data_IF_420318336846
#
_entry.id   IF_420318336846
#
_cell.length_a   1.000
_cell.length_b   1.000
_cell.length_c   1.000
_cell.angle_alpha   90.00
_cell.angle_beta   90.00
_cell.angle_gamma   90.00
#
_symmetry.space_group_name_H-M   'P 1'
#
loop_
_entity.id
_entity.type
_entity.pdbx_description
1 polymer ?
#
# COMPACT_ATOMS: atom_id res chain seq x y z
N UNK A 1 -14.35 0.74 6.09
CA UNK A 1 -14.84 0.84 7.32
C UNK A 1 -16.46 0.25 7.39
N UNK A 2 -16.27 -0.95 6.92
CA UNK A 2 -17.80 -1.70 6.31
C UNK A 2 -19.25 -1.12 6.56
N UNK A 3 -18.68 -0.52 5.53
CA UNK A 3 -19.94 0.63 5.14
C UNK A 3 -21.06 0.29 3.87
N UNK A 4 -20.22 -0.60 3.44
CA UNK A 4 -21.09 -1.02 2.03
C UNK A 4 -21.27 -0.09 1.24
N UNK A 5 -20.46 1.20 1.20
CA UNK A 5 -19.95 2.20 0.39
C UNK A 5 -18.42 2.67 0.10
N UNK A 6 -18.43 3.24 -1.10
CA UNK A 6 -17.01 4.01 -1.61
C UNK A 6 -17.05 4.75 -1.75
N UNK A 7 -15.61 5.57 -1.72
CA UNK A 7 -15.58 7.03 -2.59
C UNK A 7 -15.82 8.06 -1.26
N UNK A 8 -14.98 9.32 -1.60
CA UNK A 8 -15.47 10.72 -0.53
C UNK A 8 -16.61 10.93 0.27
N UNK A 9 -17.41 10.99 -0.30
CA UNK A 9 -18.68 11.36 0.09
C UNK A 9 -19.26 10.25 1.44
N UNK A 10 -18.71 9.16 1.79
CA UNK A 10 -19.49 8.51 3.03
C UNK A 10 -17.68 8.67 4.08
N UNK A 11 -16.59 8.72 3.46
CA UNK A 11 -15.52 9.11 4.22
C UNK A 11 -15.52 10.56 4.78
N UNK A 12 -16.13 11.74 3.89
CA UNK A 12 -16.19 13.06 4.91
C UNK A 12 -17.43 12.90 5.69
N UNK A 13 -18.52 11.92 5.54
CA UNK A 13 -19.71 12.17 6.19
C UNK A 13 -19.31 11.32 7.58
N UNK A 14 -18.67 10.27 7.45
CA UNK A 14 -18.45 9.58 9.16
C UNK A 14 -17.40 10.33 9.80
N UNK A 15 -16.25 11.03 8.46
CA UNK A 15 -15.42 11.94 9.34
C UNK A 15 -16.00 13.42 10.53
N UNK A 16 -17.33 13.58 9.86
CA UNK A 16 -18.20 14.40 10.23
C UNK A 16 -19.10 14.11 11.62
N UNK A 17 -19.24 12.58 11.77
CA UNK A 17 -20.67 12.07 12.65
C UNK A 17 -19.18 11.21 13.64
N UNK A 18 -18.29 11.13 13.67
CA UNK A 18 -17.58 10.08 14.49
C UNK A 18 -16.16 9.86 14.46
N UNK A 19 -15.56 10.86 13.65
CA UNK A 19 -14.16 11.29 13.42
C UNK A 19 -13.56 11.59 14.52
N UNK A 20 -12.46 11.30 14.92
CA UNK A 20 -11.41 12.00 16.03
C UNK A 20 -10.64 11.61 15.93
N UNK A 21 -9.88 12.67 15.75
CA UNK A 21 -8.85 13.75 14.98
C UNK A 21 -6.82 12.50 15.94
N UNK A 22 -7.16 12.32 17.07
CA UNK A 22 -6.42 11.65 18.01
C UNK A 22 -6.14 10.41 17.21
N UNK A 23 -6.51 9.49 16.63
CA UNK A 23 -6.45 8.34 15.49
C UNK A 23 -6.17 8.68 14.60
N UNK A 24 -5.62 9.49 13.98
CA UNK A 24 -4.67 9.85 13.22
C UNK A 24 -5.20 9.56 11.86
N UNK A 25 -4.57 8.27 10.91
CA UNK A 25 -5.01 7.29 10.14
C UNK A 25 -6.15 6.37 10.42
N UNK A 26 -6.50 6.32 11.76
CA UNK A 26 -7.70 5.09 11.78
C UNK A 26 -9.03 6.07 12.61
N UNK A 27 -8.88 7.19 12.16
CA UNK A 27 -10.08 7.96 12.50
C UNK A 27 -12.02 7.37 12.45
N UNK A 28 -11.58 6.66 11.75
CA UNK A 28 -13.00 5.98 11.58
C UNK A 28 -13.01 4.45 12.33
N UNK A 29 -12.32 4.31 13.28
CA UNK A 29 -12.47 3.31 14.22
C UNK A 29 -13.85 3.40 14.98
N UNK A 30 -14.14 3.61 15.46
CA UNK A 30 -15.17 3.80 15.89
C UNK A 30 -16.77 3.75 15.08
N UNK A 31 -16.77 3.88 13.93
CA UNK A 31 -17.88 3.58 13.02
C UNK A 31 -18.96 1.96 13.09
N UNK A 32 -20.07 2.61 13.31
CA UNK A 32 -20.70 1.92 13.90
C UNK A 32 -22.33 2.22 13.07
N UNK A 33 -23.30 1.08 12.77
CA UNK A 33 -24.41 0.96 11.87
C UNK A 33 -25.37 2.41 11.83
N UNK A 34 -25.28 2.51 13.33
CA UNK A 34 -26.48 3.76 12.98
C UNK A 34 -25.37 4.83 12.49
N UNK A 35 -23.83 5.00 12.34
CA UNK A 35 -23.82 6.29 12.32
C UNK A 35 -23.70 6.07 10.16
N UNK A 36 -23.55 4.94 9.93
CA UNK A 36 -23.39 4.49 8.09
C UNK A 36 -24.51 5.10 7.96
N UNK A 37 -25.68 4.98 8.58
CA UNK A 37 -27.12 4.94 7.68
C UNK A 37 -27.32 6.80 8.09
N UNK A 38 -26.73 7.33 9.31
CA UNK A 38 -26.81 9.01 9.49
C UNK A 38 -25.99 9.09 8.14
N UNK A 39 -24.59 8.72 7.69
CA UNK A 39 -24.39 9.28 6.80
C UNK A 39 -24.46 8.95 5.65
N UNK A 40 -25.04 8.05 4.93
CA UNK A 40 -25.87 7.55 3.92
C UNK A 40 -27.03 9.13 3.49
N UNK A 41 -27.71 9.23 5.11
CA UNK A 41 -28.52 10.35 4.58
C UNK A 41 -28.22 11.78 4.37
N UNK A 42 -26.89 11.54 5.17
CA UNK A 42 -25.91 13.05 4.54
C UNK A 42 -26.11 13.56 3.30
N UNK A 43 -25.43 12.22 2.60
CA UNK A 43 -25.16 12.08 0.91
C UNK A 43 -26.21 11.76 -0.02
N UNK A 44 -27.65 11.73 0.75
CA UNK A 44 -28.63 11.75 -0.34
C UNK A 44 -29.21 13.30 -0.11
N UNK A 45 -29.35 13.55 1.55
CA UNK A 45 -29.39 15.35 1.37
C UNK A 45 -28.74 16.16 0.75
N UNK A 46 -27.65 15.65 0.11
CA UNK A 46 -26.85 16.31 -0.59
C UNK A 46 -25.54 17.59 0.30
N UNK A 47 -26.09 16.88 1.42
CA UNK A 47 -25.09 18.04 2.42
C UNK A 47 -23.76 18.02 2.64
N UNK A 48 -22.70 17.04 1.50
CA UNK A 48 -21.87 16.85 1.13
C UNK A 48 -21.05 17.29 -0.06
N UNK A 49 -20.57 18.46 -0.30
CA UNK A 49 -19.74 18.91 -1.83
C UNK A 49 -18.26 18.84 -1.90
N UNK A 50 -18.44 17.66 -2.86
CA UNK A 50 -16.95 17.35 -3.34
C UNK A 50 -16.44 18.11 -4.51
N UNK A 51 -15.30 19.29 -4.58
CA UNK A 51 -14.30 19.68 -5.23
C UNK A 51 -13.13 19.55 -5.57
N UNK A 52 -12.78 19.62 -6.80
CA UNK A 52 -11.42 20.34 -6.76
C UNK A 52 -10.70 21.02 -6.96
N UNK A 53 -9.62 20.88 -5.77
CA UNK A 53 -9.38 22.67 -5.39
C UNK A 53 -8.10 23.02 -6.56
N UNK A 54 -8.46 24.43 -7.64
CA UNK A 54 -7.24 24.89 -8.54
C UNK A 54 -6.12 25.25 -7.87
N UNK A 55 -5.34 25.60 -8.17
CA UNK A 55 -4.39 26.84 -7.97
C UNK A 55 -3.92 26.19 -6.62
N UNK A 56 -3.58 24.89 -6.43
CA UNK A 56 -2.63 24.62 -5.56
C UNK A 56 -1.22 23.70 -6.19
N UNK A 57 -0.19 24.09 -5.67
CA UNK A 57 1.14 23.69 -6.28
C UNK A 57 1.57 22.09 -4.99
N UNK A 58 0.91 22.11 -4.17
CA UNK A 58 1.04 20.80 -3.62
C UNK A 58 0.14 20.03 -4.08
N UNK A 59 1.24 18.88 -4.28
CA UNK A 59 0.78 17.07 -5.37
C UNK A 59 -0.31 16.63 -4.78
N UNK A 60 -0.37 16.63 -2.71
CA UNK A 60 -1.10 16.15 -1.64
C UNK A 60 -2.13 17.51 -0.92
N UNK A 61 -3.25 18.02 -1.05
CA UNK A 61 -3.85 18.91 -0.69
C UNK A 61 -4.96 18.61 -0.37
N UNK A 62 -5.46 18.31 0.51
CA UNK A 62 -7.24 18.62 1.39
C UNK A 62 -7.59 19.53 1.93
N UNK A 63 -8.71 20.42 2.08
CA UNK A 63 -9.46 21.23 2.70
C UNK A 63 -10.59 20.59 2.86
N UNK A 64 -10.42 20.64 4.41
CA UNK A 64 -11.90 20.26 4.37
C UNK A 64 -12.79 21.57 5.72
N UNK A 65 -13.95 21.94 5.14
CA UNK A 65 -14.58 22.74 5.42
C UNK A 65 -15.87 22.62 6.38
N UNK A 66 -16.70 22.61 7.60
CA UNK A 66 -17.41 21.83 8.09
C UNK A 66 -18.68 23.35 8.86
N UNK A 67 -19.85 23.39 8.27
CA UNK A 67 -20.64 24.19 8.87
C UNK A 67 -21.77 23.78 9.59
N UNK A 68 -21.94 23.85 10.85
CA UNK A 68 -23.13 22.92 12.00
C UNK A 68 -23.61 24.25 13.20
N UNK A 69 -24.61 24.43 13.08
CA UNK A 69 -25.73 25.26 14.15
C UNK A 69 -24.64 26.45 14.33
N UNK A 70 -24.29 27.17 13.18
CA UNK A 70 -23.99 28.53 13.24
C UNK A 70 -22.61 28.71 13.57
N UNK A 71 -21.53 27.40 13.81
CA UNK A 71 -19.99 27.53 13.91
C UNK A 71 -19.78 27.05 11.97
N UNK A 72 -18.36 27.27 11.89
CA UNK A 72 -17.40 27.17 10.62
C UNK A 72 -16.30 26.44 11.28
N UNK A 73 -15.87 25.92 10.41
CA UNK A 73 -14.56 25.15 10.95
C UNK A 73 -13.24 24.96 9.43
N UNK A 74 -12.43 24.97 9.56
CA UNK A 74 -11.76 25.00 8.51
C UNK A 74 -10.85 23.91 8.73
N UNK A 75 -9.68 22.99 8.12
CA UNK A 75 -8.57 22.28 8.41
C UNK A 75 -8.43 22.21 6.89
N UNK A 76 -7.04 22.38 6.83
CA UNK A 76 -6.14 22.05 5.83
C UNK A 76 -4.76 20.91 6.50
N UNK A 77 -4.66 19.92 4.93
CA UNK A 77 -3.69 18.66 5.29
C UNK A 77 -2.76 19.15 3.74
N UNK A 78 -1.45 18.94 3.91
CA UNK A 78 -0.80 19.53 3.04
C UNK A 78 0.68 18.44 3.08
N UNK A 79 1.77 18.44 1.75
CA UNK A 79 2.35 17.75 1.62
C UNK A 79 2.78 16.08 2.18
N UNK A 80 2.05 15.79 3.00
CA UNK A 80 2.03 14.41 4.11
C UNK A 80 0.65 13.89 4.55
N UNK A 81 -0.05 13.21 4.90
CA UNK A 81 -1.26 12.71 4.77
C UNK A 81 -1.88 13.17 6.35
N UNK A 82 -0.90 13.30 7.17
CA UNK A 82 -1.36 13.52 8.10
C UNK A 82 -0.61 15.09 8.72
N UNK A 83 -0.18 15.90 7.68
CA UNK A 83 0.85 16.85 8.11
C UNK A 83 -0.53 18.26 8.12
N UNK A 84 -1.07 18.41 9.39
CA UNK A 84 -1.56 19.68 9.38
C UNK A 84 -1.28 20.74 8.74
N UNK A 85 -1.47 21.86 7.78
CA UNK A 85 -0.59 23.04 8.05
C UNK A 85 -1.62 23.95 7.99
N UNK A 86 -3.17 23.92 8.35
CA UNK A 86 -4.20 25.41 8.49
C UNK A 86 -5.31 24.78 9.48
N UNK A 87 -5.85 25.10 10.38
CA UNK A 87 -6.71 24.80 11.29
C UNK A 87 -7.51 25.96 11.79
N UNK A 88 -8.88 26.29 11.87
CA UNK A 88 -9.37 27.50 12.08
C UNK A 88 -10.97 27.08 12.71
N UNK A 89 -11.43 27.96 12.98
CA UNK A 89 -12.96 27.78 13.83
C UNK A 89 -13.40 29.09 14.36
N UNK A 90 -14.78 29.33 13.97
CA UNK A 90 -15.00 30.77 13.34
C UNK A 90 -14.59 31.99 13.26
N UNK A 91 -13.23 31.57 12.68
CA UNK A 91 -12.62 32.68 11.92
C UNK A 91 -11.52 33.05 13.30
N UNK A 92 -11.24 32.25 13.99
CA UNK A 92 -9.96 31.86 14.60
C UNK A 92 -8.77 31.33 14.70
N UNK A 93 -7.87 31.49 13.91
CA UNK A 93 -7.02 30.83 13.15
C UNK A 93 -6.06 29.69 14.97
N UNK A 94 -6.45 28.44 14.58
CA UNK A 94 -5.38 27.61 15.66
C UNK A 94 -4.24 26.73 15.41
N UNK A 95 -3.86 26.60 14.00
CA UNK A 95 -2.88 26.83 13.89
C UNK A 95 -2.84 26.85 12.02
N UNK A 96 -1.20 27.70 12.17
CA UNK A 96 -0.87 28.04 10.92
C UNK A 96 0.66 27.81 10.25
N UNK A 97 0.90 26.76 9.55
CA UNK A 97 1.96 26.62 9.39
C UNK A 97 2.19 26.53 7.38
N UNK A 98 0.98 27.27 6.69
CA UNK A 98 1.35 27.12 4.98
C UNK A 98 2.37 27.60 4.80
N UNK A 99 3.19 29.23 5.54
CA UNK A 99 4.53 29.59 5.48
C UNK A 99 5.72 28.79 5.72
N UNK A 100 6.31 28.00 4.84
CA UNK A 100 7.37 27.65 5.79
C UNK A 100 8.02 28.51 6.63
N UNK A 101 8.20 27.77 7.59
CA UNK A 101 9.10 28.55 8.75
C UNK A 101 10.43 28.07 8.31
N UNK A 102 11.24 29.70 7.93
CA UNK A 102 12.43 29.81 7.12
C UNK A 102 13.13 28.73 8.49
N UNK A 103 13.63 27.31 7.97
CA UNK A 103 14.26 26.74 8.94
C UNK A 103 13.57 25.64 8.91
N UNK A 104 12.56 25.11 8.69
CA UNK A 104 11.79 24.00 9.21
C UNK A 104 12.51 22.94 7.79
N UNK A 105 13.76 22.25 8.22
CA UNK A 105 14.31 21.32 7.27
C UNK A 105 13.04 20.16 6.96
N UNK A 106 12.99 19.57 5.87
CA UNK A 106 12.50 18.58 6.05
C UNK A 106 13.45 17.20 6.31
N UNK A 107 12.95 16.54 7.38
CA UNK A 107 13.88 15.27 7.39
C UNK A 107 14.65 14.70 6.00
N UNK A 108 16.04 14.80 6.05
CA UNK A 108 16.38 14.62 4.84
C UNK A 108 15.95 13.15 4.97
N UNK A 109 15.06 12.86 3.93
CA UNK A 109 15.17 10.96 3.64
C UNK A 109 16.50 10.82 3.57
N UNK A 110 16.54 9.20 4.35
CA UNK A 110 18.05 8.86 4.49
C UNK A 110 18.21 8.23 2.85
N UNK A 111 19.18 8.86 2.15
CA UNK A 111 19.37 7.90 0.65
C UNK A 111 19.62 6.61 0.31
N UNK A 112 18.96 6.10 0.39
CA UNK A 112 18.82 4.60 -0.10
C UNK A 112 19.21 4.25 -1.21
N UNK A 113 19.95 3.55 -1.31
CA UNK A 113 20.51 2.34 -2.23
C UNK A 113 19.96 1.21 -2.09
N UNK A 114 19.43 0.09 -3.67
CA UNK A 114 19.85 -1.62 -3.48
C UNK A 114 20.98 -2.23 -2.72
N UNK A 115 22.09 -1.36 -2.99
CA UNK A 115 23.03 -2.08 -2.08
C UNK A 115 23.21 -1.64 -0.80
N UNK A 116 23.09 -0.53 -0.18
CA UNK A 116 22.73 -0.45 1.23
C UNK A 116 21.62 -1.10 1.87
N UNK A 117 20.19 -1.10 1.24
CA UNK A 117 19.27 -2.13 1.77
C UNK A 117 20.00 -3.57 1.88
N UNK A 118 20.03 -4.04 0.51
CA UNK A 118 20.83 -5.27 0.94
C UNK A 118 21.90 -5.80 2.41
N UNK A 119 22.86 -4.83 2.23
CA UNK A 119 23.52 -4.67 2.91
C UNK A 119 22.87 -4.45 4.89
N UNK A 120 22.19 -3.10 5.07
CA UNK A 120 21.12 -3.39 6.22
C UNK A 120 20.84 -4.89 6.08
N UNK A 121 19.68 -5.48 5.57
CA UNK A 121 18.55 -6.36 5.84
C UNK A 121 19.37 -7.60 6.08
N UNK A 122 20.58 -8.05 5.41
CA UNK A 122 21.74 -9.00 5.93
C UNK A 122 22.54 -9.00 7.44
N UNK A 123 22.93 -7.93 7.38
CA UNK A 123 24.07 -7.75 8.74
C UNK A 123 23.47 -7.31 9.81
N UNK A 124 22.63 -6.71 9.94
CA UNK A 124 21.33 -6.29 10.88
C UNK A 124 21.14 -6.90 12.04
N UNK A 125 21.67 -6.94 13.05
CA UNK A 125 21.31 -7.92 14.52
C UNK A 125 19.52 -8.23 14.14
N UNK A 126 19.13 -9.29 14.53
CA UNK A 126 18.00 -9.81 14.26
C UNK A 126 16.61 -9.04 15.05
N UNK A 127 17.41 -8.92 15.92
CA UNK A 127 16.28 -7.97 17.31
C UNK A 127 16.08 -6.57 17.00
N UNK A 128 16.93 -6.21 16.06
CA UNK A 128 16.49 -4.71 15.61
C UNK A 128 15.33 -5.08 14.21
N UNK A 129 15.62 -5.84 13.71
CA UNK A 129 14.59 -6.18 12.13
C UNK A 129 13.14 -6.91 13.03
N UNK A 130 13.28 -7.43 14.23
CA UNK A 130 12.28 -8.05 14.18
C UNK A 130 10.49 -7.62 14.02
N UNK A 131 10.83 -6.19 14.65
CA UNK A 131 9.28 -5.96 14.10
C UNK A 131 8.68 -6.19 12.87
N UNK A 132 9.46 -6.38 11.93
CA UNK A 132 8.39 -6.07 10.60
C UNK A 132 8.31 -7.63 10.33
N UNK A 133 7.80 -8.91 11.66
CA UNK A 133 7.05 -9.56 11.39
C UNK A 133 5.67 -9.18 11.87
N UNK A 134 5.32 -8.08 11.92
CA UNK A 134 4.23 -7.52 12.58
C UNK A 134 3.21 -7.60 11.29
N UNK A 135 4.18 -7.08 10.00
CA UNK A 135 3.47 -6.97 8.31
C UNK A 135 2.51 -7.94 8.24
N UNK A 136 3.70 -9.70 8.29
CA UNK A 136 2.86 -10.67 8.28
C UNK A 136 1.67 -10.93 8.97
N UNK A 137 2.01 -10.84 10.61
CA UNK A 137 0.70 -10.77 11.31
C UNK A 137 -0.48 -10.32 10.94
N UNK A 138 -0.30 -8.48 10.19
CA UNK A 138 -1.70 -7.94 10.34
C UNK A 138 -1.97 -8.08 8.86
N UNK A 139 -1.45 -8.73 8.02
CA UNK A 139 -1.60 -8.74 6.10
C UNK A 139 -2.18 -10.02 6.21
N UNK A 140 -1.50 -10.62 6.56
CA UNK A 140 -2.19 -12.51 6.57
C UNK A 140 -3.48 -12.44 6.66
N UNK A 141 -3.94 -12.04 8.38
CA UNK A 141 -5.29 -12.30 8.77
C UNK A 141 -6.06 -10.91 8.18
N UNK A 142 -5.92 -10.07 7.02
CA UNK A 142 -6.60 -9.68 5.85
C UNK A 142 -6.87 -10.53 4.61
N UNK A 143 -5.97 -11.65 4.62
CA UNK A 143 -6.17 -12.42 3.68
C UNK A 143 -7.43 -13.29 3.70
N UNK A 144 -7.16 -14.15 5.33
CA UNK A 144 -7.70 -15.12 5.73
C UNK A 144 -9.62 -14.23 5.98
N UNK A 145 -9.57 -13.22 6.81
CA UNK A 145 -10.74 -12.41 6.48
C UNK A 145 -11.58 -12.52 5.31
N UNK A 146 -10.66 -12.18 4.00
CA UNK A 146 -11.27 -12.39 2.57
C UNK A 146 -11.89 -13.71 2.54
N UNK A 147 -11.09 -15.02 2.43
CA UNK A 147 -11.58 -16.46 2.33
C UNK A 147 -12.50 -16.89 2.83
N UNK A 148 -13.28 -16.00 4.30
CA UNK A 148 -14.08 -16.39 5.15
C UNK A 148 -15.74 -15.79 4.77
N UNK A 149 -15.41 -14.36 3.72
CA UNK A 149 -16.72 -14.08 3.54
C UNK A 149 -16.20 -13.59 1.65
N UNK A 150 -17.60 -12.87 1.60
CA UNK A 150 -17.05 -12.06 -0.07
C UNK A 150 -16.84 -10.58 0.24
N UNK A 151 -15.41 -10.16 -0.40
CA UNK A 151 -15.09 -9.19 -0.30
C UNK A 151 -14.49 -8.49 -1.89
N UNK A 152 -14.97 -7.38 -2.58
CA UNK A 152 -14.22 -7.12 -3.14
C UNK A 152 -14.53 -8.13 -4.96
N UNK A 153 -13.68 -7.92 -5.71
CA UNK A 153 -14.50 -8.59 -6.53
C UNK A 153 -13.61 -10.76 -6.35
N UNK A 154 -13.84 -11.00 -5.00
CA UNK A 154 -13.40 -12.06 -4.74
C UNK A 154 -12.11 -13.08 -5.55
N UNK A 155 -11.39 -12.34 -5.87
CA UNK A 155 -10.02 -12.59 -7.11
C UNK A 155 -9.31 -13.80 -6.15
N UNK A 156 -9.10 -13.35 -4.74
CA UNK A 156 -7.98 -14.35 -4.16
C UNK A 156 -8.89 -15.94 -4.02
N UNK A 157 -10.08 -15.74 -3.93
CA UNK A 157 -11.12 -16.58 -3.50
C UNK A 157 -10.87 -17.45 -4.97
N UNK A 158 -11.50 -16.74 -5.80
CA UNK A 158 -11.08 -17.18 -7.17
C UNK A 158 -10.18 -18.35 -7.69
N UNK A 159 -8.72 -16.92 -7.28
CA UNK A 159 -7.51 -18.20 -7.26
C UNK A 159 -7.51 -19.52 -6.43
N UNK A 160 -7.50 -19.12 -5.04
CA UNK A 160 -7.76 -20.48 -4.36
C UNK A 160 -8.77 -21.68 -4.66
N UNK A 161 -9.48 -21.33 -5.52
CA UNK A 161 -11.24 -22.46 -5.47
C UNK A 161 -10.39 -22.99 -6.94
N UNK A 162 -9.82 -22.41 -7.67
CA UNK A 162 -9.62 -23.45 -9.10
C UNK A 162 -8.77 -24.66 -9.21
N UNK A 163 -9.85 -25.46 -8.50
CA UNK A 163 -9.22 -26.91 -8.12
C UNK A 163 -10.13 -27.87 -9.38
N UNK A 164 -11.57 -27.38 -9.57
CA UNK A 164 -11.90 -27.84 -10.64
C UNK A 164 -11.61 -27.91 -11.89
N UNK A 165 -11.10 -26.50 -12.70
CA UNK A 165 -11.11 -26.01 -13.54
C UNK A 165 -9.38 -26.75 -13.56
N UNK A 166 -8.52 -26.67 -12.69
CA UNK A 166 -7.23 -26.72 -12.76
C UNK A 166 -6.12 -25.85 -14.32
N UNK A 167 -6.57 -24.85 -14.05
CA UNK A 167 -6.43 -23.35 -14.99
C UNK A 167 -4.80 -23.34 -14.29
N UNK A 168 -4.85 -22.89 -13.27
CA UNK A 168 -3.88 -22.29 -12.50
C UNK A 168 -3.13 -23.50 -11.39
N UNK A 169 -3.70 -24.47 -10.93
CA UNK A 169 -2.86 -25.60 -9.74
C UNK A 169 -3.12 -25.04 -8.64
N UNK A 170 -2.39 -26.30 -8.15
CA UNK A 170 -1.79 -26.24 -6.79
C UNK A 170 -0.76 -26.03 -6.78
N UNK A 171 -0.35 -24.48 -6.22
CA UNK A 171 1.26 -24.34 -5.97
C UNK A 171 1.34 -23.17 -5.12
N UNK A 172 2.51 -23.25 -4.60
CA UNK A 172 2.77 -21.82 -4.45
C UNK A 172 2.86 -20.89 -4.85
N UNK A 173 3.26 -20.62 -6.15
CA UNK A 173 2.50 -19.51 -7.20
C UNK A 173 0.99 -19.30 -7.04
N UNK A 174 0.71 -19.87 -7.09
CA UNK A 174 -1.03 -20.17 -6.90
C UNK A 174 -1.67 -19.30 -5.52
N UNK A 175 -0.93 -19.93 -4.78
CA UNK A 175 -1.12 -19.24 -3.13
C UNK A 175 -0.91 -18.16 -2.79
N UNK A 176 0.49 -17.85 -3.23
CA UNK A 176 1.52 -16.22 -3.32
C UNK A 176 0.07 -15.27 -4.07
N UNK A 177 -0.27 -15.55 -5.37
CA UNK A 177 -1.36 -14.86 -5.84
C UNK A 177 -2.51 -14.62 -5.02
N UNK A 178 -3.50 -16.01 -4.44
CA UNK A 178 -3.66 -15.55 -3.86
C UNK A 178 -4.40 -15.07 -2.52
N UNK A 179 -3.36 -15.38 -1.95
CA UNK A 179 -3.36 -14.63 -0.32
C UNK A 179 -3.20 -13.11 -0.53
N UNK A 180 -2.48 -12.73 -1.94
CA UNK A 180 -2.20 -11.32 -1.75
C UNK A 180 -3.29 -10.81 -2.38
N UNK A 181 -4.54 -11.12 -3.43
CA UNK A 181 -5.02 -10.64 -3.86
C UNK A 181 -6.51 -10.88 -2.75
N UNK A 182 -6.35 -11.89 -1.90
CA UNK A 182 -7.34 -11.58 -0.95
C UNK A 182 -7.42 -10.93 0.45
N UNK A 183 -6.34 -10.19 0.48
CA UNK A 183 -6.03 -9.44 1.96
C UNK A 183 -6.77 -7.88 1.16
N UNK A 184 -6.23 -8.12 -0.63
CA UNK A 184 -6.77 -6.36 -1.14
C UNK A 184 -7.75 -6.35 -1.40
N UNK A 185 -8.66 -7.49 -1.70
CA UNK A 185 -10.19 -7.52 -1.82
C UNK A 185 -10.47 -7.09 -0.15
N UNK A 186 -10.50 -7.60 0.91
CA UNK A 186 -10.69 -7.29 2.18
C UNK A 186 -10.42 -6.22 2.57
N UNK A 187 -9.43 -5.29 2.07
CA UNK A 187 -9.31 -4.29 2.01
C UNK A 187 -9.84 -3.28 1.23
N UNK A 188 -9.67 -3.28 0.54
CA UNK A 188 -10.79 -2.89 -0.81
C UNK A 188 -11.99 -2.24 -0.77
N UNK A 189 -12.86 -3.65 -0.11
CA UNK A 189 -14.46 -3.39 0.23
C UNK A 189 -14.56 -2.88 1.46
N UNK A 190 -13.46 -2.54 1.87
CA UNK A 190 -13.92 -2.02 3.54
C UNK A 190 -13.95 -2.96 4.55
N UNK A 191 -13.50 -3.79 4.25
CA UNK A 191 -13.34 -4.93 5.67
C UNK A 191 -12.68 -3.75 6.65
N UNK A 192 -13.35 -4.04 8.50
CA UNK A 192 -12.82 -3.85 9.33
C UNK A 192 -12.04 -4.35 10.17
N UNK A 193 -10.27 -4.44 9.49
CA UNK A 193 -9.46 -4.81 9.66
C UNK A 193 -7.85 -4.09 9.52
N UNK A 194 -7.54 -3.98 10.76
CA UNK A 194 -6.01 -3.36 10.17
C UNK A 194 -5.50 -4.21 8.86
N UNK A 195 -4.37 -3.23 8.30
CA UNK A 195 -3.39 -3.71 7.34
C UNK A 195 -2.16 -2.79 7.15
N UNK A 196 -1.17 -3.65 7.92
CA UNK A 196 0.28 -2.76 7.79
C UNK A 196 0.17 -2.14 6.50
N UNK A 197 0.93 -1.27 6.29
CA UNK A 197 1.01 0.13 5.27
C UNK A 197 2.37 -0.05 4.81
N UNK A 198 3.21 0.59 3.67
CA UNK A 198 3.98 0.80 3.08
C UNK A 198 3.99 2.21 2.49
N UNK A 199 4.91 3.17 2.60
CA UNK A 199 5.01 4.52 1.76
C UNK A 199 3.59 5.32 2.16
N UNK A 200 2.63 4.91 2.88
CA UNK A 200 1.39 5.66 2.64
C UNK A 200 0.05 5.01 2.20
N UNK A 201 0.32 3.38 1.76
CA UNK A 201 -0.43 2.76 1.17
C UNK A 201 -1.00 1.48 1.57
N UNK A 202 -1.96 0.68 2.34
CA UNK A 202 -1.98 -0.51 2.53
C UNK A 202 -1.87 -1.55 1.87
N UNK A 203 -2.21 -0.87 0.26
CA UNK A 203 -2.03 -2.56 -0.64
C UNK A 203 -0.95 -2.62 -1.12
N UNK A 204 0.06 -1.02 -1.03
CA UNK A 204 1.65 -1.49 -0.93
C UNK A 204 2.44 -2.17 0.16
N UNK A 205 1.94 -2.11 1.46
CA UNK A 205 2.34 -3.20 2.34
C UNK A 205 1.74 -4.54 1.99
N UNK A 206 0.36 -4.54 1.55
CA UNK A 206 0.05 -6.25 1.44
C UNK A 206 0.83 -6.52 0.11
N UNK A 207 1.13 -5.85 -0.77
CA UNK A 207 2.33 -6.19 -1.86
C UNK A 207 3.97 -6.41 -1.63
N UNK A 208 4.32 -5.76 -0.97
CA UNK A 208 5.26 -5.97 0.03
C UNK A 208 5.55 -7.40 0.64
N UNK A 209 4.52 -7.27 1.56
CA UNK A 209 4.56 -8.47 2.86
C UNK A 209 4.06 -10.16 2.42
N UNK A 210 3.10 -10.29 1.78
CA UNK A 210 2.37 -11.57 1.63
C UNK A 210 3.14 -12.45 0.57
N UNK A 211 3.80 -11.70 -0.89
CA UNK A 211 4.17 -13.21 -1.25
C UNK A 211 5.32 -13.47 -0.86
N UNK A 212 6.23 -12.24 0.11
CA UNK A 212 7.62 -13.02 0.83
C UNK A 212 7.13 -14.09 1.80
N UNK A 213 5.67 -13.65 2.67
CA UNK A 213 5.62 -14.55 3.46
C UNK A 213 4.94 -15.81 3.17
N UNK A 214 3.99 -16.16 2.34
CA UNK A 214 3.70 -16.89 1.67
C UNK A 214 4.42 -18.25 1.17
N UNK A 215 5.67 -17.30 0.49
CA UNK A 215 6.98 -18.08 -0.69
C UNK A 215 7.95 -18.55 1.23
N UNK A 216 7.89 -18.09 2.12
CA UNK A 216 8.71 -18.44 2.94
C UNK A 216 8.12 -19.55 4.30
N UNK A 217 6.88 -19.56 4.10
CA UNK A 217 6.00 -20.51 4.94
C UNK A 217 5.96 -21.64 4.17
N UNK A 218 5.65 -21.74 2.84
CA UNK A 218 5.43 -23.32 1.57
C UNK A 218 6.83 -23.80 1.84
N UNK A 219 8.14 -23.00 1.73
CA UNK A 219 9.51 -23.28 1.57
C UNK A 219 10.03 -23.49 2.89
N UNK A 220 9.43 -23.84 4.07
CA UNK A 220 9.96 -23.81 5.07
C UNK A 220 11.35 -22.99 5.92
N UNK A 221 11.33 -21.42 5.25
CA UNK A 221 12.33 -20.66 5.68
C UNK A 221 12.23 -20.31 7.13
N UNK A 222 13.17 -20.39 7.44
CA UNK A 222 13.64 -19.86 9.06
C UNK A 222 13.39 -18.77 8.94
N UNK A 223 12.69 -18.59 10.19
CA UNK A 223 12.23 -17.48 10.81
C UNK A 223 13.29 -15.83 10.52
N UNK A 224 14.48 -16.09 10.57
CA UNK A 224 15.34 -15.28 10.30
C UNK A 224 15.54 -14.65 8.69
N UNK A 225 15.60 -15.62 7.84
CA UNK A 225 15.36 -15.71 6.54
C UNK A 225 14.13 -15.00 6.09
N UNK A 226 12.96 -15.50 6.58
CA UNK A 226 11.64 -14.58 6.66
C UNK A 226 12.06 -13.24 7.33
N UNK A 227 12.76 -12.99 7.77
CA UNK A 227 12.78 -11.23 8.70
C UNK A 227 13.26 -10.77 7.64
N UNK A 228 14.82 -11.19 7.25
CA UNK A 228 15.53 -10.45 6.20
C UNK A 228 14.90 -10.15 4.94
N UNK A 229 14.08 -11.40 4.51
CA UNK A 229 13.38 -11.25 3.45
C UNK A 229 12.44 -10.12 3.37
N UNK A 230 11.76 -9.72 4.19
CA UNK A 230 10.77 -8.66 4.42
C UNK A 230 11.02 -7.62 4.62
N UNK A 231 12.43 -7.51 5.63
CA UNK A 231 13.30 -6.48 5.88
C UNK A 231 13.72 -5.72 4.57
N UNK A 232 14.15 -6.32 3.29
CA UNK A 232 14.80 -6.19 1.95
C UNK A 232 13.64 -6.01 1.01
N UNK A 233 12.56 -6.65 0.96
CA UNK A 233 11.04 -6.14 0.27
C UNK A 233 10.38 -4.89 0.80
N UNK A 234 10.11 -4.67 2.08
CA UNK A 234 9.53 -3.19 2.53
C UNK A 234 10.59 -1.85 2.27
N UNK A 235 12.04 -2.60 2.91
CA UNK A 235 12.85 -0.98 1.79
C UNK A 235 13.19 -0.48 0.42
N UNK A 236 12.77 -1.94 -0.10
CA UNK A 236 13.18 -1.91 -1.68
C UNK A 236 12.20 -0.80 -2.32
N UNK A 237 10.87 -1.25 -1.46
CA UNK A 237 9.57 -0.41 -1.93
C UNK A 237 9.60 1.23 -1.45
N UNK A 238 10.58 1.92 -0.33
CA UNK A 238 10.66 2.86 -0.22
C UNK A 238 11.47 3.42 -0.29
N UNK A 239 12.60 2.37 -0.96
CA UNK A 239 13.58 3.15 -2.07
C UNK A 239 13.20 3.87 -3.43
N UNK A 240 12.23 3.07 -4.11
CA UNK A 240 11.53 3.17 -5.25
C UNK A 240 10.53 4.46 -4.95
N UNK A 241 9.97 4.53 -4.39
CA UNK A 241 9.26 5.76 -3.74
C UNK A 241 9.38 6.93 -3.30
N UNK A 242 11.25 7.18 -3.19
CA UNK A 242 11.92 8.29 -2.80
C UNK A 242 12.67 8.47 -4.16
N UNK A 243 12.50 7.79 -5.62
CA UNK A 243 12.43 8.36 -6.79
C UNK A 243 11.20 8.83 -6.95
N UNK A 244 10.34 8.06 -6.93
CA UNK A 244 8.43 8.31 -7.94
C UNK A 244 8.10 9.59 -7.22
N UNK A 245 8.25 9.67 -5.87
CA UNK A 245 7.42 10.61 -4.78
C UNK A 245 6.46 9.94 -4.29
N UNK A 246 5.66 10.45 -3.61
CA UNK A 246 5.07 10.46 -2.78
C UNK A 246 3.70 9.75 -3.42
N UNK A 247 3.23 10.61 -4.17
CA UNK A 247 2.19 10.31 -4.92
C UNK A 247 3.01 9.81 -6.80
N UNK A 248 2.58 8.80 -7.31
CA UNK A 248 3.04 8.72 -8.28
C UNK A 248 1.78 8.04 -9.59
N UNK A 249 1.96 8.83 -10.88
CA UNK A 249 0.69 7.64 -11.78
C UNK A 249 1.47 6.67 -11.89
N UNK A 250 2.32 5.89 -11.13
CA UNK A 250 2.50 4.47 -11.54
C UNK A 250 1.49 3.46 -10.71
N UNK A 251 1.16 2.58 -10.57
CA UNK A 251 0.50 1.76 -9.80
C UNK A 251 1.39 1.22 -8.57
N UNK A 252 1.23 2.04 -7.02
CA UNK A 252 2.03 1.54 -6.36
C UNK A 252 2.10 0.32 -5.71
N UNK A 253 1.02 -0.97 -6.56
CA UNK A 253 1.18 -2.25 -6.40
C UNK A 253 2.36 -2.57 -6.88
N UNK A 254 2.85 -2.26 -8.08
CA UNK A 254 3.34 -2.60 -9.08
C UNK A 254 4.94 -2.29 -8.27
N UNK A 255 4.84 -1.26 -7.82
CA UNK A 255 6.10 -0.58 -6.91
C UNK A 255 6.47 -1.75 -5.96
N UNK A 256 5.44 -2.20 -5.25
CA UNK A 256 5.50 -2.66 -3.96
C UNK A 256 6.12 -4.46 -4.52
N UNK A 257 5.43 -4.84 -5.97
CA UNK A 257 5.90 -6.05 -5.77
C UNK A 257 7.27 -6.06 -6.58
N UNK A 258 7.96 -4.58 -6.70
CA UNK A 258 9.22 -4.91 -6.86
C UNK A 258 10.74 -5.31 -5.69
N UNK A 259 9.90 -4.84 -4.60
CA UNK A 259 10.17 -4.68 -3.66
C UNK A 259 10.01 -6.85 -2.70
N UNK A 260 8.73 -7.67 -3.32
CA UNK A 260 8.74 -8.80 -2.94
C UNK A 260 9.35 -9.53 -4.16
N UNK A 261 9.79 -8.99 -4.74
CA UNK A 261 10.50 -9.73 -6.02
C UNK A 261 12.04 -10.14 -5.54
N UNK A 262 12.63 -9.04 -4.82
CA UNK A 262 13.52 -9.20 -4.02
C UNK A 262 13.90 -10.15 -2.99
N UNK A 263 12.71 -10.17 -2.03
CA UNK A 263 12.70 -10.73 -1.08
C UNK A 263 12.38 -12.45 -1.42
N UNK A 264 11.61 -12.80 -2.23
CA UNK A 264 11.76 -14.11 -2.58
C UNK A 264 13.00 -14.69 -3.37
N UNK A 265 13.76 -13.48 -4.13
CA UNK A 265 15.09 -14.01 -4.75
C UNK A 265 16.02 -14.54 -3.52
N UNK A 266 16.38 -13.53 -2.48
CA UNK A 266 16.34 -14.26 -1.32
C UNK A 266 16.09 -15.40 -0.53
N UNK A 267 14.99 -15.20 -0.98
CA UNK A 267 14.52 -16.81 -0.01
C UNK A 267 14.46 -18.05 -1.05
N UNK A 268 15.47 -17.76 -2.56
CA UNK A 268 15.35 -19.07 -3.57
C UNK A 268 16.99 -19.20 -3.37
N UNK A 269 17.56 -18.27 -2.31
CA UNK A 269 19.14 -18.88 -2.07
C UNK A 269 19.69 -17.77 -3.41
N UNK A 270 19.07 -16.69 -3.87
CA UNK A 270 19.99 -15.39 -4.62
C UNK A 270 20.76 -14.26 -3.41
N UNK A 271 22.10 -13.73 -4.49
CA UNK A 271 22.51 -13.06 -3.64
C UNK A 271 22.13 -11.72 -4.58
N UNK A 272 22.84 -10.69 -3.77
CA UNK A 272 22.80 -9.19 -4.50
C UNK A 272 22.52 -8.84 -5.96
N UNK A 273 23.07 -9.69 -6.36
CA UNK A 273 23.30 -9.33 -8.28
C UNK A 273 21.97 -9.99 -8.60
N UNK A 274 21.31 -11.12 -8.11
CA UNK A 274 20.32 -11.85 -8.20
C UNK A 274 18.80 -10.50 -7.62
N UNK A 275 19.21 -10.24 -6.74
CA UNK A 275 18.04 -9.41 -6.50
C UNK A 275 18.15 -8.19 -7.11
N UNK A 276 19.11 -7.68 -7.95
CA UNK A 276 19.53 -6.10 -8.60
C UNK A 276 18.90 -6.79 -9.79
N UNK A 277 19.14 -7.95 -10.49
CA UNK A 277 18.18 -8.56 -11.87
C UNK A 277 16.99 -9.03 -11.56
N UNK A 278 16.47 -9.16 -10.01
CA UNK A 278 14.60 -9.20 -10.23
C UNK A 278 14.06 -7.68 -10.53
N UNK A 279 15.12 -7.07 -9.92
CA UNK A 279 14.42 -5.38 -10.00
C UNK A 279 14.60 -5.18 -11.60
N UNK A 280 15.79 -5.48 -12.00
CA UNK A 280 15.54 -4.99 -13.39
C UNK A 280 14.39 -5.68 -14.55
N UNK A 281 14.26 -6.80 -14.31
CA UNK A 281 12.96 -7.41 -14.78
C UNK A 281 11.83 -6.87 -14.57
N UNK A 282 11.53 -6.71 -13.26
CA UNK A 282 10.28 -6.22 -12.78
C UNK A 282 10.04 -4.71 -13.89
N UNK A 283 10.77 -3.86 -13.34
CA UNK A 283 10.72 -2.30 -14.22
C UNK A 283 10.55 -2.64 -15.76
N UNK A 284 11.14 -3.51 -16.67
CA UNK A 284 11.50 -3.92 -17.92
C UNK A 284 9.38 -4.58 -18.04
N UNK A 285 8.99 -4.65 -17.16
CA UNK A 285 7.83 -5.95 -17.60
C UNK A 285 6.60 -5.13 -17.17
N UNK A 286 6.99 -4.07 -16.41
CA UNK A 286 5.80 -3.41 -15.11
C UNK A 286 5.49 -1.83 -15.11
N UNK A 287 6.25 -1.37 -16.13
CA UNK A 287 6.31 0.54 -16.31
C UNK A 287 5.33 1.01 -17.22
N UNK A 288 4.40 -0.26 -17.83
CA UNK A 288 3.18 0.74 -17.97
C UNK A 288 2.02 0.96 -17.33
N UNK A 289 1.95 0.12 -16.03
CA UNK A 289 0.46 -0.25 -15.41
C UNK A 289 0.44 1.20 -14.57
N UNK A 290 -0.69 2.50 -14.87
CA UNK A 290 -0.89 3.47 -14.25
C UNK A 290 -2.15 3.35 -13.18
N UNK A 291 -1.61 4.06 -11.94
CA UNK A 291 -2.77 4.04 -11.03
C UNK A 291 -4.04 5.09 -11.21
N UNK A 292 -5.27 4.45 -11.23
CA UNK A 292 -6.62 5.21 -12.07
C UNK A 292 -7.87 5.08 -10.25
N UNK A 293 -6.46 5.09 -9.06
CA UNK A 293 -7.25 5.20 -8.10
C UNK A 293 -7.66 3.88 -7.18
N UNK A 294 -7.71 4.44 -6.12
CA UNK A 294 -7.82 2.65 -4.91
C UNK A 294 -9.62 2.30 -4.73
N UNK A 295 -9.47 1.14 -5.77
CA UNK A 295 -10.87 0.78 -5.86
C UNK A 295 -11.04 -0.94 -5.96
N UNK A 296 -11.98 -1.87 -5.48
CA UNK A 296 -11.85 -3.61 -5.46
C UNK A 296 -11.24 -4.17 -6.24
N UNK A 297 -11.20 -3.13 -7.87
CA UNK A 297 -10.14 -3.88 -9.05
C UNK A 297 -8.73 -3.87 -8.77
N UNK A 298 -8.24 -3.26 -7.84
CA UNK A 298 -7.10 -3.49 -7.18
C UNK A 298 -6.37 -4.35 -6.73
N UNK A 299 -7.26 -5.29 -6.61
CA UNK A 299 -6.75 -7.17 -6.07
C UNK A 299 -6.23 -7.62 -7.56
N UNK A 300 -7.20 -7.18 -8.79
CA UNK A 300 -6.29 -7.69 -10.00
C UNK A 300 -4.97 -7.19 -10.45
N UNK A 301 -4.74 -6.19 -10.10
CA UNK A 301 -3.71 -5.03 -10.58
C UNK A 301 -2.69 -6.25 -9.41
N UNK A 302 -2.38 -6.38 -8.31
CA UNK A 302 -1.58 -6.70 -7.55
C UNK A 302 -1.58 -8.12 -7.92
N UNK A 303 -2.45 -9.01 -8.86
CA UNK A 303 -1.95 -10.32 -9.30
C UNK A 303 -1.13 -10.14 -10.27
N UNK A 304 -1.68 -9.42 -10.79
CA UNK A 304 -0.37 -8.72 -12.01
C UNK A 304 1.33 -8.73 -11.70
N UNK A 305 0.82 -7.63 -10.84
CA UNK A 305 2.54 -7.50 -10.19
C UNK A 305 3.27 -8.47 -9.41
N UNK A 306 2.44 -9.20 -8.47
CA UNK A 306 3.24 -10.99 -7.83
C UNK A 306 3.21 -11.59 -8.87
N UNK A 307 2.65 -11.55 -9.89
CA UNK A 307 2.87 -12.88 -10.38
C UNK A 307 4.24 -12.69 -11.58
N UNK A 308 4.39 -11.21 -11.86
CA UNK A 308 5.86 -10.29 -12.75
C UNK A 308 7.08 -10.71 -11.46
N UNK A 309 6.32 -10.26 -10.04
CA UNK A 309 7.57 -10.73 -9.00
C UNK A 309 8.59 -12.19 -8.99
N UNK A 310 7.26 -13.00 -8.86
CA UNK A 310 7.84 -14.20 -9.39
C UNK A 310 8.47 -14.70 -10.06
N UNK A 311 8.28 -14.77 -11.23
CA UNK A 311 8.50 -14.58 -12.66
C UNK A 311 10.22 -13.94 -12.66
N UNK A 312 10.08 -12.60 -12.56
CA UNK A 312 11.53 -11.93 -12.26
C UNK A 312 12.44 -12.60 -11.32
N UNK A 313 11.96 -12.98 -10.34
CA UNK A 313 12.51 -13.86 -9.29
C UNK A 313 13.61 -15.09 -9.83
N UNK A 314 12.81 -15.82 -10.15
CA UNK A 314 13.08 -16.92 -10.95
C UNK A 314 14.00 -16.81 -12.23
N UNK A 315 13.97 -15.66 -13.23
CA UNK A 315 14.54 -15.77 -13.89
C UNK A 315 16.11 -15.10 -13.45
N UNK A 316 15.53 -14.28 -12.51
CA UNK A 316 17.20 -13.55 -12.07
C UNK A 316 17.77 -14.75 -11.57
N UNK A 317 17.37 -16.12 -10.58
CA UNK A 317 17.80 -17.24 -10.32
C UNK A 317 18.72 -18.08 -11.02
N UNK A 318 17.74 -17.77 -12.85
CA UNK A 318 18.06 -18.72 -13.59
C UNK A 318 19.78 -17.94 -14.42
N UNK A 319 19.74 -16.55 -13.71
CA UNK A 319 20.97 -15.88 -14.38
C UNK A 319 20.39 -14.88 -15.85
N UNK A 320 18.96 -14.98 -16.21
CA UNK A 320 18.49 -14.30 -17.42
C UNK A 320 18.25 -12.66 -16.79
N UNK A 321 18.45 -11.59 -17.28
CA UNK A 321 18.36 -9.95 -16.38
C UNK A 321 18.39 -9.41 -17.96
N UNK A 322 17.41 -8.57 -17.67
CA UNK A 322 16.97 -7.54 -18.94
C UNK A 322 17.84 -6.31 -18.54
N UNK A 323 18.46 -5.87 -20.18
CA UNK A 323 19.43 -5.04 -19.85
C UNK A 323 18.52 -3.72 -20.36
N UNK A 324 18.37 -3.01 -19.76
CA UNK A 324 17.59 -1.35 -20.01
C UNK A 324 18.41 -0.60 -20.94
N UNK A 325 19.62 -0.81 -21.51
CA UNK A 325 20.30 -0.23 -22.37
C UNK A 325 20.27 -0.40 -23.81
N UNK A 326 19.55 -1.63 -24.00
CA UNK A 326 18.70 -2.08 -25.44
C UNK A 326 17.52 -1.03 -25.70
N UNK A 327 17.16 -0.39 -24.33
CA UNK A 327 15.91 0.99 -24.79
C UNK A 327 15.96 2.17 -25.63
N UNK A 328 17.17 2.18 -24.97
CA UNK A 328 18.03 3.74 -25.23
C UNK A 328 18.51 3.93 -26.97
N UNK A 329 19.21 2.82 -27.53
CA UNK A 329 19.26 2.84 -28.90
C UNK A 329 18.43 2.44 -30.11
N UNK A 330 17.65 2.39 -29.65
CA UNK A 330 15.91 1.73 -30.59
C UNK A 330 14.63 3.03 -30.83
N UNK A 331 15.35 4.09 -30.01
CA UNK A 331 14.62 5.61 -30.15
C UNK A 331 15.45 6.49 -31.63
#
# INVERSE_FOLDING_TARGET
>A
AGTGMIGLPIAVALGALVGRSEYQLEVLCDVTPEAVERGRRMIDGRRIAICLKEDVDEKLYIEAEAEAAGHRAVAVIAGGHTSFVFVSRDGETLLDRRTPAAGGGEEEDVPLTLARIWDFAMTSPLDELRFILETSRLNKAAAERSFAGEFGHCVGRTLCCDRERKVMGDSIFTRILSYTSAACDARMAGAMIPVMSNSGSGNQGIAATLPVVVYAEETHASEEQMIRALTLSHLTVIYIKQSLGRLSALCGCVVAATGSSCGITYLMGGGYGQAAAAVKNMIANLTGMICDGAKPSCAMKLTSGVSTAVLSAMMAMDGHCVCLLYTSDAA
#
